data_IF_741611352362
#
_entry.id   IF_741611352362
#
_cell.length_a   1.000
_cell.length_b   1.000
_cell.length_c   1.000
_cell.angle_alpha   90.00
_cell.angle_beta   90.00
_cell.angle_gamma   90.00
#
_symmetry.space_group_name_H-M   'P 1'
#
loop_
_entity.id
_entity.type
_entity.pdbx_description
1 polymer ?
#
# COMPACT_ATOMS: atom_id res chain seq x y z
N UNK A 1 -4.99 16.47 -23.19
CA UNK A 1 -3.33 15.28 -23.25
C UNK A 1 -2.45 15.13 -22.23
N UNK A 2 -1.72 16.23 -21.41
CA UNK A 2 -0.75 16.69 -20.71
C UNK A 2 -1.29 15.87 -19.46
N UNK A 3 -2.47 15.95 -18.68
CA UNK A 3 -2.67 15.33 -17.88
C UNK A 3 -2.71 14.17 -17.48
N UNK A 4 -3.45 13.08 -18.27
CA UNK A 4 -3.51 11.95 -18.48
C UNK A 4 -2.08 11.61 -18.79
N UNK A 5 -0.88 11.82 -19.33
CA UNK A 5 0.52 11.57 -19.46
C UNK A 5 0.86 11.17 -18.08
N UNK A 6 1.02 12.68 -16.97
CA UNK A 6 1.37 12.52 -15.81
C UNK A 6 0.92 11.50 -15.10
N UNK A 7 -0.59 11.22 -14.81
CA UNK A 7 -0.59 10.28 -14.49
C UNK A 7 -0.05 8.64 -14.66
N UNK A 8 -0.05 8.71 -15.82
CA UNK A 8 0.66 7.40 -16.39
C UNK A 8 1.93 7.26 -15.87
N UNK A 9 2.90 8.53 -16.03
CA UNK A 9 4.14 8.42 -15.58
C UNK A 9 4.06 8.30 -13.84
N UNK A 10 2.93 9.10 -13.17
CA UNK A 10 3.02 8.28 -11.88
C UNK A 10 3.00 7.16 -11.37
N UNK A 11 2.01 6.17 -12.10
CA UNK A 11 1.42 4.95 -12.13
C UNK A 11 2.73 4.41 -12.36
N UNK A 12 3.47 4.32 -13.10
CA UNK A 12 4.65 3.60 -13.47
C UNK A 12 5.39 2.65 -12.17
N UNK A 13 5.79 1.53 -12.41
CA UNK A 13 5.93 0.74 -11.29
C UNK A 13 5.41 0.58 -9.80
N UNK A 14 4.47 1.54 -9.72
CA UNK A 14 3.71 1.52 -8.22
C UNK A 14 3.37 0.09 -7.77
N UNK A 15 2.80 -0.48 -9.00
CA UNK A 15 1.81 -1.73 -8.97
C UNK A 15 2.76 -2.53 -8.32
N UNK A 16 4.31 -2.84 -9.24
CA UNK A 16 5.49 -3.77 -8.88
C UNK A 16 5.76 -3.66 -7.19
N UNK A 17 6.01 -2.49 -6.87
CA UNK A 17 5.92 -2.42 -5.37
C UNK A 17 5.10 -2.70 -4.73
N UNK A 18 3.81 -2.47 -4.58
CA UNK A 18 2.75 -3.24 -4.14
C UNK A 18 2.71 -4.68 -3.56
N UNK A 19 3.24 -5.42 -4.55
CA UNK A 19 3.13 -6.84 -5.02
C UNK A 19 4.43 -7.39 -4.16
N UNK A 20 5.26 -6.59 -3.87
CA UNK A 20 6.57 -7.20 -2.97
C UNK A 20 6.04 -7.67 -1.35
N UNK A 21 7.11 -9.01 -1.23
CA UNK A 21 6.48 -9.28 -0.29
C UNK A 21 7.49 -9.49 0.84
N UNK A 22 8.54 -8.44 0.93
CA UNK A 22 9.70 -7.93 1.84
C UNK A 22 8.99 -7.87 3.47
N UNK A 23 7.75 -7.90 3.69
CA UNK A 23 7.76 -8.05 5.08
C UNK A 23 7.23 -9.09 5.29
N UNK A 24 7.67 -10.72 4.18
CA UNK A 24 7.36 -11.66 5.22
C UNK A 24 8.95 -12.71 5.91
N UNK A 25 9.59 -11.86 5.48
CA UNK A 25 11.11 -11.93 6.50
C UNK A 25 11.61 -10.76 7.52
N UNK A 26 10.70 -9.92 7.49
CA UNK A 26 11.01 -8.73 8.05
C UNK A 26 10.68 -8.85 9.35
N UNK A 27 11.94 -8.19 10.44
CA UNK A 27 11.50 -8.34 12.23
C UNK A 27 11.03 -7.33 12.16
N UNK A 28 10.37 -6.89 13.73
CA UNK A 28 9.89 -6.18 14.34
C UNK A 28 10.02 -4.51 14.05
N UNK A 29 11.19 -4.23 13.89
CA UNK A 29 11.63 -2.96 13.29
C UNK A 29 11.62 -2.62 12.24
N UNK A 30 11.97 -3.52 11.32
CA UNK A 30 11.88 -3.05 9.99
C UNK A 30 10.03 -3.41 9.06
N UNK A 31 9.46 -3.92 10.51
CA UNK A 31 7.85 -4.01 9.75
C UNK A 31 7.15 -2.63 10.24
N UNK A 32 7.63 -2.27 10.95
CA UNK A 32 7.08 -0.73 11.25
C UNK A 32 7.82 0.57 10.69
N UNK A 33 9.31 0.21 9.81
CA UNK A 33 9.49 0.95 9.20
C UNK A 33 8.76 1.19 7.68
N UNK A 34 7.98 -0.28 7.18
CA UNK A 34 8.11 -0.69 6.22
C UNK A 34 5.89 -0.04 6.20
N UNK A 35 5.76 0.13 7.39
CA UNK A 35 4.02 0.52 7.40
C UNK A 35 4.56 2.09 7.20
N UNK A 36 5.23 2.23 7.80
CA UNK A 36 5.31 3.80 7.80
C UNK A 36 6.06 4.57 6.41
N UNK A 37 6.37 3.61 5.94
CA UNK A 37 7.12 4.11 4.23
C UNK A 37 5.44 3.55 3.65
N UNK A 38 4.65 3.03 3.83
CA UNK A 38 3.61 2.90 3.11
C UNK A 38 2.88 3.55 3.54
N UNK A 39 2.35 4.40 5.09
CA UNK A 39 1.93 5.73 4.98
C UNK A 39 1.81 6.56 4.36
N UNK A 40 3.29 7.33 3.69
CA UNK A 40 3.89 7.94 2.57
C UNK A 40 3.20 7.78 1.56
N UNK A 41 3.00 6.61 1.01
CA UNK A 41 2.69 6.06 0.41
C UNK A 41 0.86 5.98 -0.53
N UNK A 42 0.35 5.91 1.09
CA UNK A 42 -0.61 6.03 0.83
C UNK A 42 -1.99 7.79 0.93
N UNK A 43 -0.67 8.18 1.51
CA UNK A 43 -0.75 9.68 1.40
C UNK A 43 -0.72 10.50 0.14
N UNK A 44 0.35 10.09 -0.69
CA UNK A 44 0.73 10.33 -2.02
C UNK A 44 0.00 9.76 -2.99
N UNK A 45 -1.14 8.88 -2.39
CA UNK A 45 -1.57 8.29 -3.64
C UNK A 45 -2.98 9.10 -3.26
N UNK A 46 -3.71 9.34 -1.78
CA UNK A 46 -4.24 10.32 -1.44
C UNK A 46 -4.83 11.35 -2.50
N UNK A 47 -3.49 12.31 -2.51
CA UNK A 47 -3.03 13.67 -2.80
C UNK A 47 -3.14 13.86 -4.68
N UNK A 48 -3.11 12.03 -4.90
CA UNK A 48 -3.51 11.96 -6.72
C UNK A 48 -5.35 11.85 -7.25
N UNK A 49 -5.98 11.88 -6.09
CA UNK A 49 -7.28 11.46 -6.39
C UNK A 49 -7.78 12.72 -7.30
N UNK A 50 -7.71 13.89 -7.10
CA UNK A 50 -8.25 14.85 -7.84
C UNK A 50 -7.55 14.78 -8.95
N UNK A 51 -6.76 14.67 -9.61
CA UNK A 51 -6.28 14.64 -10.38
C UNK A 51 -7.19 13.41 -11.17
N UNK A 52 -7.20 12.29 -10.71
CA UNK A 52 -8.08 11.13 -11.52
C UNK A 52 -9.32 11.83 -11.63
N UNK A 53 -10.11 12.25 -10.78
CA UNK A 53 -11.24 13.15 -11.06
C UNK A 53 -11.75 13.94 -11.89
N UNK A 54 -10.86 15.26 -11.74
CA UNK A 54 -10.38 16.04 -12.86
C UNK A 54 -10.43 15.56 -14.66
N UNK A 55 -9.47 14.34 -14.80
CA UNK A 55 -9.48 13.61 -15.83
C UNK A 55 -10.71 13.19 -16.49
N UNK A 56 -11.52 12.62 -15.19
CA UNK A 56 -12.59 12.10 -15.43
C UNK A 56 -14.14 13.01 -15.79
N UNK A 57 -13.69 14.34 -15.37
CA UNK A 57 -14.79 15.03 -15.77
C UNK A 57 -14.57 15.87 -17.20
N UNK A 58 -13.10 16.10 -17.48
CA UNK A 58 -12.79 16.34 -18.99
C UNK A 58 -13.05 15.36 -19.90
N UNK A 59 -13.00 14.15 -19.51
CA UNK A 59 -13.73 13.17 -20.80
C UNK A 59 -14.96 13.11 -20.73
N UNK A 60 -15.86 13.56 -19.52
CA UNK A 60 -17.25 13.80 -19.68
C UNK A 60 -17.35 14.84 -20.45
N UNK A 61 -17.49 15.95 -20.06
CA UNK A 61 -17.34 17.09 -21.08
C UNK A 61 -17.22 17.05 -22.39
N UNK A 62 -16.21 16.56 -22.99
CA UNK A 62 -15.67 16.15 -24.01
C UNK A 62 -16.60 15.49 -24.81
N UNK A 63 -17.49 14.37 -24.25
CA UNK A 63 -18.41 13.36 -24.68
C UNK A 63 -20.01 14.47 -24.86
N UNK A 64 -20.03 15.44 -24.01
CA UNK A 64 -21.17 16.31 -24.08
C UNK A 64 -21.22 17.58 -25.35
N UNK A 65 -19.95 17.39 -25.52
CA UNK A 65 -19.82 18.67 -26.62
C UNK A 65 -19.75 17.61 -27.90
N UNK A 66 -20.17 16.18 -27.99
CA UNK A 66 -19.88 15.60 -29.07
C UNK A 66 -18.50 15.77 -29.58
N UNK A 67 -17.16 15.64 -29.25
CA UNK A 67 -15.77 15.41 -29.88
C UNK A 67 -15.55 14.54 -30.42
N UNK A 68 -15.42 14.97 -31.62
CA UNK A 68 -14.64 13.45 -32.96
C UNK A 68 -14.02 12.55 -32.30
N UNK A 69 -13.37 13.23 -31.50
CA UNK A 69 -12.15 11.74 -30.85
C UNK A 69 -12.75 10.99 -29.37
N UNK A 70 -13.44 11.17 -29.05
CA UNK A 70 -14.70 10.93 -27.88
C UNK A 70 -14.28 9.50 -27.22
N UNK A 71 -14.38 8.66 -28.65
CA UNK A 71 -13.85 7.20 -28.31
C UNK A 71 -12.72 6.99 -27.68
N UNK A 72 -11.58 7.53 -28.31
CA UNK A 72 -10.23 7.37 -27.66
C UNK A 72 -9.94 8.08 -26.35
N UNK A 73 -11.20 9.44 -26.35
CA UNK A 73 -10.51 10.14 -24.97
C UNK A 73 -11.37 8.84 -24.16
N UNK A 74 -12.10 8.52 -24.24
CA UNK A 74 -13.04 7.50 -22.94
C UNK A 74 -12.01 6.17 -22.62
N UNK A 75 -11.86 5.62 -23.88
CA UNK A 75 -11.23 4.49 -23.61
C UNK A 75 -9.95 5.07 -22.99
N UNK A 76 -9.45 5.83 -23.07
CA UNK A 76 -7.92 6.29 -22.34
C UNK A 76 -8.23 6.39 -20.67
N UNK A 77 -9.63 7.39 -20.40
CA UNK A 77 -9.66 7.42 -18.63
C UNK A 77 -10.59 6.04 -18.47
N UNK A 78 -10.90 5.32 -19.23
CA UNK A 78 -11.07 4.21 -18.31
C UNK A 78 -10.30 3.12 -18.08
N UNK A 79 -8.90 3.19 -18.89
CA UNK A 79 -8.28 2.51 -18.62
C UNK A 79 -7.48 3.45 -17.53
N UNK A 80 -6.86 4.64 -16.96
CA UNK A 80 -6.47 5.45 -15.92
C UNK A 80 -7.72 5.11 -14.76
N UNK A 81 -8.69 5.03 -14.83
CA UNK A 81 -9.78 4.67 -13.55
C UNK A 81 -9.25 3.13 -13.39
N UNK A 82 -8.90 2.01 -14.47
CA UNK A 82 -9.54 0.93 -13.48
C UNK A 82 -7.54 0.46 -13.25
N UNK A 83 -6.78 1.18 -13.22
CA UNK A 83 -5.46 1.38 -13.34
C UNK A 83 -5.63 1.85 -11.84
N UNK A 84 -6.45 2.89 -11.34
CA UNK A 84 -6.42 3.67 -10.06
C UNK A 84 -7.35 2.83 -9.41
N UNK A 85 -8.39 2.06 -9.59
CA UNK A 85 -9.05 0.84 -8.30
C UNK A 85 -7.88 0.22 -8.20
N UNK A 86 -7.18 -0.67 -9.09
CA UNK A 86 -6.45 -1.37 -8.61
C UNK A 86 -5.54 -1.21 -8.06
N UNK A 87 -4.98 0.07 -7.95
CA UNK A 87 -4.02 0.45 -6.91
C UNK A 87 -4.35 0.51 -5.95
N UNK A 88 -5.52 0.76 -5.47
CA UNK A 88 -6.22 1.41 -4.14
C UNK A 88 -6.25 -0.32 -3.78
N UNK A 89 -6.95 -0.79 -4.35
CA UNK A 89 -6.96 -2.48 -3.71
C UNK A 89 -5.46 -3.25 -3.41
N UNK A 90 -4.84 -2.86 -4.79
CA UNK A 90 -3.17 -3.44 -3.91
C UNK A 90 -2.67 -2.73 -2.90
N UNK A 91 -2.90 -1.20 -2.43
CA UNK A 91 -2.29 -0.58 -1.42
C UNK A 91 -3.14 -1.02 -0.15
N UNK A 92 -4.57 -1.22 -0.18
CA UNK A 92 -5.36 -1.88 0.71
C UNK A 92 -4.60 -3.03 1.27
N UNK A 93 -4.59 -4.29 0.31
CA UNK A 93 -3.87 -5.94 0.20
C UNK A 93 -3.02 -5.61 1.09
N UNK A 94 -1.53 -4.54 0.40
CA UNK A 94 -0.95 -4.70 1.04
C UNK A 94 -0.78 -4.01 2.92
N UNK A 95 -1.14 -2.85 2.62
CA UNK A 95 -1.46 -2.63 4.47
C UNK A 95 -2.36 -3.59 5.42
N UNK A 96 -2.97 -4.22 5.08
CA UNK A 96 -3.30 -5.65 6.27
C UNK A 96 -2.21 -6.78 5.72
N UNK A 97 -1.53 -6.90 4.76
CA UNK A 97 -0.39 -7.71 5.09
C UNK A 97 0.40 -7.54 6.11
N UNK A 98 0.77 -6.03 5.95
CA UNK A 98 1.64 -5.43 7.33
C UNK A 98 1.68 -5.16 8.17
N UNK A 99 0.31 -4.98 8.56
CA UNK A 99 -0.29 -5.06 10.11
C UNK A 99 -0.77 -6.26 10.53
N UNK A 100 -0.96 -7.18 9.61
CA UNK A 100 -1.46 -8.61 10.05
C UNK A 100 0.59 -9.20 11.05
N UNK A 101 1.53 -8.98 9.83
CA UNK A 101 2.65 -8.82 10.01
C UNK A 101 3.34 -8.89 11.44
N UNK A 102 2.99 -7.17 11.53
CA UNK A 102 3.43 -6.71 12.63
C UNK A 102 2.66 -7.13 13.82
N UNK A 103 1.60 -7.49 14.14
CA UNK A 103 0.91 -7.93 15.10
C UNK A 103 1.40 -9.76 15.46
N UNK A 104 1.56 -10.26 14.57
CA UNK A 104 2.48 -11.49 14.41
C UNK A 104 3.72 -11.33 15.46
N UNK A 105 4.48 -10.50 14.95
CA UNK A 105 6.28 -10.43 15.40
C UNK A 105 5.83 -9.74 16.86
N UNK A 106 4.73 -8.87 17.28
CA UNK A 106 4.69 -8.30 18.33
C UNK A 106 3.97 -9.47 19.60
N UNK A 107 3.11 -10.48 19.02
CA UNK A 107 2.82 -11.62 19.53
C UNK A 107 4.08 -12.29 20.15
N UNK A 108 5.33 -12.28 19.21
CA UNK A 108 6.14 -13.61 19.51
C UNK A 108 7.13 -13.30 20.59
N UNK A 109 7.31 -11.93 19.94
CA UNK A 109 7.87 -11.08 21.22
C UNK A 109 7.79 -10.85 22.94
N UNK A 110 6.57 -10.43 22.67
CA UNK A 110 5.85 -10.54 24.05
C UNK A 110 5.78 -11.67 24.57
N UNK A 111 5.29 -13.04 23.94
CA UNK A 111 5.84 -14.69 24.70
C UNK A 111 7.44 -15.04 24.69
N UNK A 112 8.05 -14.22 23.94
CA UNK A 112 9.82 -14.60 24.36
C UNK A 112 10.27 -13.99 25.54
N UNK A 113 9.59 -12.56 26.04
CA UNK A 113 9.88 -12.00 26.83
C UNK A 113 9.10 -12.57 28.56
N UNK A 114 7.61 -13.13 28.31
CA UNK A 114 7.40 -13.78 28.83
C UNK A 114 7.98 -14.93 29.70
N UNK A 115 8.46 -15.62 28.21
CA UNK A 115 9.12 -17.32 28.67
C UNK A 115 10.49 -16.69 29.51
N UNK A 116 11.30 -15.75 29.33
CA UNK A 116 12.68 -15.51 29.76
C UNK A 116 12.37 -14.46 30.98
N UNK A 117 11.19 -13.93 31.62
CA UNK A 117 10.88 -13.68 32.79
C UNK A 117 10.59 -14.35 33.94
N UNK A 118 9.97 -16.15 33.24
CA UNK A 118 9.87 -17.10 34.24
C UNK A 118 10.91 -18.09 34.15
N UNK A 119 11.51 -17.95 32.73
CA UNK A 119 12.81 -18.97 33.04
C UNK A 119 13.84 -18.54 33.72
N UNK A 120 14.29 -17.39 33.86
CA UNK A 120 15.37 -16.68 34.81
C UNK A 120 15.23 -16.84 36.61
N UNK A 121 14.09 -17.10 36.91
CA UNK A 121 14.43 -17.60 38.59
C UNK A 121 14.10 -18.82 38.66
N UNK A 122 13.40 -19.82 37.23
CA UNK A 122 13.49 -20.99 37.73
C UNK A 122 15.03 -21.78 37.24
N UNK A 123 15.89 -21.11 36.53
CA UNK A 123 17.35 -21.95 36.02
C UNK A 123 17.85 -21.16 37.64
N UNK A 124 17.90 -20.22 38.18
CA UNK A 124 18.36 -19.37 39.23
C UNK A 124 18.76 -20.37 40.51
N UNK A 125 16.64 -21.16 40.73
CA UNK A 125 16.35 -22.16 41.12
C UNK A 125 17.32 -23.26 41.14
N UNK A 126 17.05 -23.85 40.06
CA UNK A 126 17.76 -25.32 39.99
C UNK A 126 19.28 -25.16 39.77
N UNK A 127 19.85 -24.67 39.55
CA UNK A 127 21.27 -23.76 40.05
C UNK A 127 22.06 -24.02 41.30
N UNK A 128 21.19 -23.56 42.30
CA UNK A 128 21.41 -23.58 43.82
C UNK A 128 20.57 -24.67 44.12
N UNK A 129 20.11 -26.03 43.47
CA UNK A 129 19.64 -27.29 44.48
C UNK A 129 19.96 -27.96 44.01
#
# INVERSE_FOLDING_TARGET
>A
RQKASIHESWTEGKEAMLQQKDYETATLSEIKALLKKHEAFESDLAAHQDRVEQIAAIAQELNELDYYDSPSVNARCQKICDQWDNLGALTQKRREALERTEKLLETIDQLYLEYAKRAAPFNNWMEGA
#
